data_IF_522732446213
#
_entry.id   IF_522732446213
#
_cell.length_a   1.000
_cell.length_b   1.000
_cell.length_c   1.000
_cell.angle_alpha   90.00
_cell.angle_beta   90.00
_cell.angle_gamma   90.00
#
_symmetry.space_group_name_H-M   'P 1'
#
loop_
_entity.id
_entity.type
_entity.pdbx_description
1 polymer ?
#
# COMPACT_ATOMS: atom_id res chain seq x y z
N UNK A 1 -0.59 16.61 -25.83
CA UNK A 1 1.01 15.96 -26.17
C UNK A 1 1.03 14.61 -26.35
N UNK A 2 1.23 14.51 -27.68
CA UNK A 2 1.79 12.88 -28.20
C UNK A 2 2.69 12.00 -27.65
N UNK A 3 3.87 12.82 -26.90
CA UNK A 3 4.99 12.13 -26.67
C UNK A 3 5.29 12.90 -25.61
N UNK A 4 6.45 12.28 -24.81
CA UNK A 4 7.43 12.87 -23.76
C UNK A 4 8.32 12.31 -23.93
N UNK A 5 9.70 13.00 -23.89
CA UNK A 5 11.27 12.26 -23.71
C UNK A 5 11.53 12.63 -22.55
N UNK A 6 11.92 11.24 -22.70
CA UNK A 6 12.66 11.17 -20.81
C UNK A 6 14.29 11.53 -20.83
N UNK A 7 15.14 10.97 -20.03
CA UNK A 7 16.33 11.84 -19.73
C UNK A 7 17.05 9.86 -20.03
N UNK A 8 16.40 9.10 -19.13
CA UNK A 8 16.72 7.87 -19.86
C UNK A 8 15.57 6.72 -19.35
N UNK A 9 15.94 5.01 -19.75
CA UNK A 9 15.01 4.72 -18.72
C UNK A 9 14.68 3.89 -17.53
N UNK A 10 14.54 3.02 -17.52
CA UNK A 10 15.21 2.22 -16.16
C UNK A 10 16.47 2.32 -14.98
N UNK A 11 17.47 2.10 -16.43
CA UNK A 11 18.64 2.64 -15.68
C UNK A 11 19.52 3.86 -16.60
N UNK A 12 20.82 4.53 -15.98
CA UNK A 12 21.32 5.45 -16.92
C UNK A 12 21.41 5.30 -18.36
N UNK A 13 22.00 3.89 -18.15
CA UNK A 13 22.79 3.82 -19.92
C UNK A 13 21.40 3.45 -21.04
N UNK A 14 20.24 3.24 -20.52
CA UNK A 14 19.22 2.89 -21.02
C UNK A 14 18.37 3.99 -22.39
N UNK A 15 18.87 4.62 -23.14
CA UNK A 15 18.89 5.60 -23.85
C UNK A 15 18.87 4.92 -25.38
N UNK A 16 17.95 6.17 -26.39
CA UNK A 16 16.96 6.82 -26.02
C UNK A 16 15.43 6.27 -25.16
N UNK A 17 14.81 6.96 -24.35
CA UNK A 17 13.69 7.11 -23.69
C UNK A 17 12.94 8.25 -23.53
N UNK A 18 11.36 7.54 -24.10
CA UNK A 18 10.45 8.67 -24.01
C UNK A 18 9.03 7.67 -23.70
N UNK A 19 7.88 8.27 -23.52
CA UNK A 19 6.66 7.87 -23.27
C UNK A 19 5.77 8.42 -24.29
N UNK A 20 5.20 7.27 -25.36
CA UNK A 20 4.14 7.94 -26.44
C UNK A 20 2.68 7.65 -26.20
N UNK A 21 2.39 8.27 -26.94
CA UNK A 21 1.16 7.33 -27.79
C UNK A 21 0.76 7.20 -29.31
N UNK A 22 0.39 6.14 -29.58
CA UNK A 22 0.39 5.91 -30.73
C UNK A 22 -0.84 6.37 -31.45
N UNK A 23 -2.05 6.75 -30.83
CA UNK A 23 -3.10 7.39 -30.93
C UNK A 23 -3.67 8.07 -30.15
N UNK A 24 -3.88 9.29 -30.39
CA UNK A 24 -4.21 10.49 -29.73
C UNK A 24 -2.98 11.46 -28.94
N UNK A 25 -3.61 11.81 -28.05
CA UNK A 25 -2.54 12.29 -26.87
C UNK A 25 -2.44 11.81 -25.66
N UNK A 26 -1.25 12.51 -24.69
CA UNK A 26 -0.88 11.51 -23.51
C UNK A 26 -1.58 12.16 -22.66
N UNK A 27 -2.33 11.29 -21.54
CA UNK A 27 -3.86 11.59 -20.94
C UNK A 27 -2.95 12.29 -19.25
N UNK A 28 -2.05 12.74 -19.52
CA UNK A 28 -1.37 13.39 -18.35
C UNK A 28 -0.10 14.48 -19.17
N UNK A 29 -0.41 15.56 -17.57
CA UNK A 29 0.15 16.77 -18.08
C UNK A 29 1.34 16.72 -16.56
N UNK A 30 2.45 17.32 -17.19
CA UNK A 30 3.20 17.81 -16.08
C UNK A 30 3.15 18.92 -15.91
N UNK A 31 3.05 19.24 -14.40
CA UNK A 31 2.55 20.44 -14.17
C UNK A 31 4.09 20.69 -13.06
N UNK A 32 5.02 20.12 -12.66
CA UNK A 32 6.08 20.70 -11.92
C UNK A 32 6.92 19.17 -11.87
N UNK A 33 8.67 19.91 -11.92
CA UNK A 33 9.16 18.72 -12.19
C UNK A 33 9.25 17.99 -13.89
N UNK A 34 10.15 17.24 -13.35
CA UNK A 34 10.70 16.44 -14.28
C UNK A 34 10.48 14.37 -14.23
N UNK A 35 9.20 14.16 -14.03
CA UNK A 35 9.17 12.35 -14.09
C UNK A 35 9.90 11.92 -14.77
N UNK A 36 11.04 10.63 -14.43
CA UNK A 36 11.77 9.66 -14.85
C UNK A 36 10.89 8.85 -15.36
N UNK A 37 11.50 7.51 -15.82
CA UNK A 37 10.80 6.65 -16.91
C UNK A 37 10.11 5.76 -15.55
N UNK A 38 10.95 5.29 -14.45
CA UNK A 38 9.87 4.83 -13.29
C UNK A 38 9.02 5.53 -12.77
N UNK A 39 9.08 6.90 -12.65
CA UNK A 39 7.89 7.59 -11.75
C UNK A 39 7.17 7.83 -12.47
N UNK A 40 6.99 7.68 -13.74
CA UNK A 40 6.06 6.96 -15.20
C UNK A 40 5.20 5.75 -14.52
N UNK A 41 5.74 5.03 -14.46
CA UNK A 41 5.32 3.64 -14.46
C UNK A 41 4.54 3.47 -13.07
N UNK A 42 5.20 3.87 -12.11
CA UNK A 42 4.57 4.38 -10.82
C UNK A 42 3.14 4.85 -10.80
N UNK A 43 3.00 6.25 -11.49
CA UNK A 43 2.26 6.80 -11.70
C UNK A 43 1.39 6.58 -12.39
N UNK A 44 1.49 5.96 -13.27
CA UNK A 44 0.20 5.42 -14.28
C UNK A 44 -0.59 4.05 -13.54
N UNK A 45 0.08 2.95 -12.89
CA UNK A 45 0.04 1.66 -12.08
C UNK A 45 -1.13 2.34 -10.80
N UNK A 46 -0.48 3.78 -10.20
CA UNK A 46 -1.10 3.68 -8.89
C UNK A 46 -2.55 4.42 -8.96
N UNK A 47 -2.22 5.15 -10.01
CA UNK A 47 -3.91 6.00 -10.65
C UNK A 47 -5.02 5.11 -10.77
N UNK A 48 -4.44 3.95 -11.15
CA UNK A 48 -5.69 2.72 -11.91
C UNK A 48 -6.15 1.92 -10.78
N UNK A 49 -5.16 1.82 -9.46
CA UNK A 49 -5.34 1.53 -8.58
C UNK A 49 -6.38 2.58 -7.90
N UNK A 50 -6.15 3.65 -7.17
CA UNK A 50 -6.92 4.46 -6.81
C UNK A 50 -8.43 5.09 -7.12
N UNK A 51 -8.47 5.25 -8.72
CA UNK A 51 -9.36 5.12 -9.66
C UNK A 51 -10.61 4.07 -9.11
N UNK A 52 -10.14 2.92 -8.95
CA UNK A 52 -10.76 1.33 -8.60
C UNK A 52 -11.65 1.76 -7.67
N UNK A 53 -10.87 1.63 -6.53
CA UNK A 53 -10.48 2.17 -5.66
C UNK A 53 -11.75 2.94 -5.00
N UNK A 54 -11.79 4.05 -5.37
CA UNK A 54 -12.53 4.71 -5.35
C UNK A 54 -13.88 4.59 -5.80
N UNK A 55 -14.41 4.26 -7.26
CA UNK A 55 -15.20 3.11 -7.82
C UNK A 55 -15.99 2.33 -6.96
N UNK A 56 -14.93 1.54 -6.53
CA UNK A 56 -15.70 0.57 -5.62
C UNK A 56 -16.60 0.56 -4.06
N UNK A 57 -15.77 1.42 -4.32
CA UNK A 57 -16.32 2.32 -2.30
C UNK A 57 -16.92 3.31 -2.44
N UNK A 58 -17.04 4.08 -2.96
CA UNK A 58 -17.57 5.34 -3.45
C UNK A 58 -16.84 6.60 -2.17
N UNK A 59 -15.77 6.28 -2.04
CA UNK A 59 -14.64 6.82 -1.09
C UNK A 59 -13.52 7.38 -1.65
N UNK A 60 -13.18 8.69 -1.38
CA UNK A 60 -11.62 8.91 -1.70
C UNK A 60 -10.66 8.14 -1.10
N UNK A 61 -9.98 8.12 -2.42
CA UNK A 61 -8.60 6.89 -2.65
C UNK A 61 -7.21 7.37 -3.03
N UNK A 62 -6.37 7.08 -1.34
CA UNK A 62 -4.92 7.18 -2.30
C UNK A 62 -4.17 5.73 -2.35
N UNK A 63 -2.81 5.90 -2.62
CA UNK A 63 -2.07 4.51 -2.83
C UNK A 63 -0.57 5.41 -2.67
N UNK A 64 0.30 5.07 -2.03
CA UNK A 64 1.74 4.99 -2.16
C UNK A 64 2.71 3.66 -3.07
N UNK A 65 3.17 4.20 -4.15
CA UNK A 65 3.99 3.10 -4.82
C UNK A 65 5.42 2.79 -5.00
N UNK A 66 5.87 2.14 -5.31
CA UNK A 66 7.46 1.92 -5.54
C UNK A 66 7.81 1.04 -5.89
N UNK A 67 8.49 1.10 -6.95
CA UNK A 67 8.96 -0.05 -8.13
C UNK A 67 7.53 -0.97 -8.75
N UNK A 68 6.96 -0.21 -8.89
CA UNK A 68 5.64 -0.38 -9.88
C UNK A 68 4.89 -1.66 -8.75
N UNK A 69 4.60 -1.29 -7.62
CA UNK A 69 4.12 -1.90 -6.73
C UNK A 69 3.35 -1.25 -5.78
N UNK A 70 2.51 -1.47 -4.70
CA UNK A 70 2.16 -0.96 -3.77
C UNK A 70 2.93 -1.03 -3.12
N UNK A 71 3.25 0.27 -1.80
CA UNK A 71 3.42 -0.07 -0.32
C UNK A 71 2.40 0.06 0.58
N UNK A 72 1.38 0.93 0.21
CA UNK A 72 0.20 1.09 0.75
C UNK A 72 -1.17 1.71 -0.28
N UNK A 73 -2.50 1.13 0.49
CA UNK A 73 -3.44 1.91 -0.28
C UNK A 73 -4.37 1.87 0.97
N UNK A 74 -5.46 2.88 0.27
CA UNK A 74 -6.53 3.56 1.52
C UNK A 74 -7.61 3.81 0.71
N UNK A 75 -8.79 4.36 1.71
CA UNK A 75 -9.51 4.32 1.58
C UNK A 75 -9.99 5.89 2.63
N UNK A 76 -10.72 7.33 2.08
CA UNK A 76 -10.38 7.83 3.42
C UNK A 76 -11.54 8.29 4.27
N UNK A 77 -11.07 7.53 5.36
CA UNK A 77 -11.61 6.91 6.20
C UNK A 77 -11.56 8.02 7.72
N UNK A 78 -11.53 8.25 8.52
CA UNK A 78 -11.51 9.16 9.69
C UNK A 78 -10.05 8.61 10.80
N UNK A 79 -9.46 9.20 11.05
CA UNK A 79 -8.29 8.95 11.69
C UNK A 79 -8.48 8.54 13.15
N UNK A 80 -8.00 7.90 14.26
CA UNK A 80 -8.40 7.88 15.59
C UNK A 80 -6.81 8.50 15.49
N UNK A 81 -7.02 9.03 17.05
CA UNK A 81 -5.74 10.02 17.73
C UNK A 81 -4.52 8.95 17.65
N UNK A 82 -4.34 7.67 18.19
CA UNK A 82 -3.06 6.62 18.18
C UNK A 82 -2.62 6.53 16.70
N UNK A 83 -3.96 6.46 15.29
CA UNK A 83 -3.15 6.39 13.98
C UNK A 83 -2.89 7.59 13.46
N UNK A 84 -3.20 9.29 13.96
CA UNK A 84 -2.54 9.95 14.22
C UNK A 84 -1.08 10.12 14.32
N UNK A 85 -1.10 9.96 15.68
CA UNK A 85 0.31 9.50 16.08
C UNK A 85 1.52 8.94 15.43
N UNK A 86 0.90 7.80 15.35
CA UNK A 86 1.79 6.49 14.67
C UNK A 86 2.01 7.13 12.81
N UNK A 87 1.31 7.84 12.47
CA UNK A 87 1.27 8.42 10.71
C UNK A 87 2.04 10.12 10.84
N UNK A 88 2.32 10.34 11.78
CA UNK A 88 3.15 11.92 12.39
C UNK A 88 2.29 13.06 12.00
N UNK A 89 1.00 12.91 11.87
CA UNK A 89 0.32 14.04 11.50
C UNK A 89 -1.02 14.38 13.00
N UNK A 90 -0.54 14.06 14.21
CA UNK A 90 -0.57 14.77 15.28
C UNK A 90 -0.80 16.33 15.57
N UNK A 91 -0.11 16.47 15.41
CA UNK A 91 0.14 18.41 15.04
C UNK A 91 -0.08 18.94 14.18
N UNK A 92 -1.06 18.38 13.46
CA UNK A 92 -1.89 19.36 12.20
C UNK A 92 -3.52 19.68 12.79
N UNK A 93 -3.62 20.90 13.11
CA UNK A 93 -4.40 21.60 14.10
C UNK A 93 -5.78 21.45 12.91
N UNK A 94 -5.84 21.29 11.79
CA UNK A 94 -7.00 21.38 10.60
C UNK A 94 -7.61 20.38 10.59
N UNK A 95 -8.76 19.96 10.37
CA UNK A 95 -9.02 19.10 9.84
C UNK A 95 -8.55 18.66 8.44
N UNK A 96 -8.49 16.74 8.68
CA UNK A 96 -8.10 16.35 7.53
C UNK A 96 -9.63 15.84 6.77
N UNK A 97 -8.74 16.17 5.30
CA UNK A 97 -10.34 15.95 4.55
C UNK A 97 -10.02 14.63 4.05
N UNK A 98 -11.23 13.82 3.31
CA UNK A 98 -11.26 12.42 3.45
C UNK A 98 -10.00 12.02 2.18
N UNK A 99 -9.57 12.76 1.01
CA UNK A 99 -8.47 12.47 0.16
C UNK A 99 -7.13 12.90 1.49
N UNK A 100 -6.92 13.59 2.54
CA UNK A 100 -5.66 13.79 3.04
C UNK A 100 -5.64 12.54 3.99
N UNK A 101 -7.00 12.31 4.35
CA UNK A 101 -7.27 11.27 5.19
C UNK A 101 -6.83 9.69 4.58
N UNK A 102 -7.00 9.34 3.18
CA UNK A 102 -6.40 8.29 2.53
C UNK A 102 -5.16 8.43 2.49
N UNK A 103 -4.72 9.71 1.86
CA UNK A 103 -3.25 9.63 1.86
C UNK A 103 -2.13 9.06 3.60
N UNK A 104 -2.92 9.67 3.88
CA UNK A 104 -2.35 9.29 5.77
C UNK A 104 -2.25 7.76 5.91
N UNK A 105 -3.07 6.89 5.58
CA UNK A 105 -3.40 5.86 5.76
C UNK A 105 -2.63 5.17 5.14
N UNK A 106 -2.49 5.25 3.64
CA UNK A 106 -2.17 4.58 1.97
C UNK A 106 -0.52 4.35 2.57
N UNK A 107 -0.08 5.79 3.08
CA UNK A 107 1.34 6.02 2.77
C UNK A 107 2.17 5.26 4.52
N UNK A 108 1.06 5.42 5.24
CA UNK A 108 1.14 5.33 7.07
C UNK A 108 1.76 3.74 7.18
N UNK A 109 0.50 2.75 6.26
CA UNK A 109 0.54 1.63 6.73
C UNK A 109 1.99 1.00 6.84
N UNK A 110 3.04 1.49 5.49
CA UNK A 110 4.38 1.05 5.33
C UNK A 110 5.11 1.79 5.22
N UNK A 111 5.62 2.94 6.47
CA UNK A 111 6.48 3.73 6.03
C UNK A 111 7.68 3.74 5.63
N UNK A 112 8.81 2.73 5.88
CA UNK A 112 9.94 2.20 5.54
C UNK A 112 10.18 1.95 4.26
N UNK A 113 8.75 1.41 3.00
CA UNK A 113 8.77 0.91 1.95
C UNK A 113 8.24 2.57 1.08
N UNK A 114 7.37 3.45 2.03
CA UNK A 114 6.84 4.48 1.31
C UNK A 114 7.91 5.12 1.30
N UNK A 115 9.42 5.09 1.93
CA UNK A 115 10.08 6.44 1.68
C UNK A 115 10.79 6.22 -0.07
N UNK A 116 10.17 7.67 -0.32
CA UNK A 116 10.74 8.22 -2.01
C UNK A 116 9.75 7.26 -2.94
N UNK A 117 8.44 7.36 -2.60
CA UNK A 117 7.09 6.84 -3.01
C UNK A 117 6.74 7.83 -4.32
N UNK A 118 6.14 7.30 -5.02
CA UNK A 118 5.10 8.25 -6.10
C UNK A 118 3.83 7.46 -5.49
N UNK A 119 3.34 8.93 -4.77
CA UNK A 119 1.54 9.04 -4.50
C UNK A 119 0.50 8.97 -6.04
N UNK A 120 -0.75 8.31 -5.71
CA UNK A 120 -1.39 8.67 -6.40
C UNK A 120 -2.92 8.92 -5.45
N UNK A 121 -3.61 10.11 -5.95
CA UNK A 121 -4.91 10.37 -5.19
C UNK A 121 -6.03 10.41 -6.36
N UNK A 122 -7.18 10.13 -5.93
CA UNK A 122 -8.48 9.45 -6.75
C UNK A 122 -9.29 10.73 -6.73
N UNK A 123 -8.59 12.01 -6.01
CA UNK A 123 -10.00 13.33 -5.68
C UNK A 123 -8.54 14.46 -5.93
N UNK A 124 -9.33 15.39 -6.39
CA UNK A 124 -8.67 17.19 -6.14
C UNK A 124 -7.56 17.02 -4.47
N UNK A 125 -6.25 17.18 -5.23
CA UNK A 125 -5.01 17.74 -4.13
C UNK A 125 -5.76 18.64 -3.41
N UNK A 126 -6.03 18.37 -2.41
CA UNK A 126 -6.18 20.13 -1.71
C UNK A 126 -4.88 20.60 -0.60
N UNK A 127 -4.82 21.85 -0.39
CA UNK A 127 -3.81 22.33 0.51
C UNK A 127 -3.60 21.49 1.77
N UNK A 128 -4.38 20.74 2.55
CA UNK A 128 -4.01 20.06 3.75
C UNK A 128 -3.34 18.91 3.15
N UNK A 129 -3.83 17.91 2.61
CA UNK A 129 -3.00 16.94 1.61
C UNK A 129 -1.81 17.32 1.06
N UNK A 130 -1.22 18.54 0.14
CA UNK A 130 -0.12 18.92 -0.24
C UNK A 130 1.02 19.27 1.22
N UNK A 131 0.13 20.05 2.36
CA UNK A 131 1.45 19.94 3.46
C UNK A 131 1.48 19.22 4.14
N UNK A 132 0.79 17.99 3.96
CA UNK A 132 1.66 16.89 4.39
C UNK A 132 2.36 16.21 3.51
N UNK A 133 1.81 15.83 2.10
CA UNK A 133 3.05 15.78 1.00
C UNK A 133 4.64 16.28 1.21
N UNK A 134 4.54 17.61 1.25
CA UNK A 134 5.40 18.48 1.83
C UNK A 134 6.41 17.98 2.69
N UNK A 135 5.92 17.39 3.67
CA UNK A 135 6.36 16.73 5.12
C UNK A 135 7.52 15.53 4.65
N UNK A 136 6.95 14.97 3.74
CA UNK A 136 7.61 13.79 3.65
C UNK A 136 8.69 13.39 2.30
N UNK A 137 9.29 12.24 2.71
CA UNK A 137 10.16 12.15 1.12
C UNK A 137 9.29 11.12 0.78
N UNK A 138 9.13 11.71 -1.11
CA UNK A 138 8.39 11.33 -1.51
C UNK A 138 8.93 11.86 -3.52
N UNK A 139 8.70 11.18 -4.18
CA UNK A 139 9.29 11.30 -5.48
C UNK A 139 8.31 12.10 -6.41
N UNK A 140 7.27 11.84 -6.39
CA UNK A 140 5.83 12.76 -6.99
C UNK A 140 4.29 12.40 -6.35
N UNK A 141 3.53 13.00 -7.09
CA UNK A 141 2.38 12.73 -7.25
C UNK A 141 1.49 12.86 -8.26
N UNK A 142 0.38 12.02 -8.29
CA UNK A 142 -0.66 11.97 -9.55
C UNK A 142 -1.82 12.05 -9.12
N UNK A 143 -2.41 13.43 -9.58
CA UNK A 143 -3.99 12.88 -9.10
C UNK A 143 -4.76 13.70 -10.16
N UNK A 144 -6.42 13.40 -10.21
CA UNK A 144 -7.44 14.19 -11.71
C UNK A 144 -6.94 15.92 -11.45
N UNK A 145 -6.77 16.51 -10.20
CA UNK A 145 -6.28 17.69 -10.38
C UNK A 145 -5.56 17.80 -8.83
N UNK A 146 -5.30 19.71 -8.66
CA UNK A 146 -4.62 20.02 -7.60
C UNK A 146 -5.72 21.44 -7.90
N UNK A 147 -5.86 21.87 -5.88
CA UNK A 147 -5.91 23.30 -5.92
C UNK A 147 -4.85 24.55 -6.01
N UNK A 148 -5.22 25.55 -6.26
CA UNK A 148 -3.72 26.61 -6.77
C UNK A 148 -3.35 26.81 -5.69
N UNK A 149 -3.75 26.45 -4.12
CA UNK A 149 -2.83 26.74 -3.29
C UNK A 149 -1.79 25.45 -3.26
N UNK A 150 -2.60 24.10 -3.04
CA UNK A 150 -1.86 22.71 -2.63
C UNK A 150 -0.78 22.85 -4.00
N UNK A 151 -0.77 23.24 -4.90
CA UNK A 151 0.29 23.23 -6.46
C UNK A 151 1.06 24.09 -6.07
N UNK A 152 0.97 25.35 -5.26
CA UNK A 152 1.72 26.19 -4.39
C UNK A 152 2.64 25.51 -3.78
N UNK A 153 2.45 24.92 -2.73
CA UNK A 153 2.77 24.39 -1.54
C UNK A 153 3.65 22.83 -2.27
N UNK A 154 3.37 22.64 -3.54
CA UNK A 154 4.06 20.92 -3.79
C UNK A 154 5.10 21.84 -4.43
N UNK A 155 4.65 23.10 -5.68
CA UNK A 155 5.94 23.40 -6.60
C UNK A 155 7.56 24.18 -5.42
N UNK A 156 6.95 24.23 -4.05
CA UNK A 156 8.60 24.83 -3.47
C UNK A 156 8.92 23.56 -2.75
N UNK A 157 8.68 21.92 -2.86
CA UNK A 157 9.21 20.62 -2.51
C UNK A 157 10.57 20.81 -2.87
N UNK A 158 11.13 19.64 -2.71
CA UNK A 158 12.67 19.12 -3.05
C UNK A 158 13.51 20.54 -4.18
N UNK A 159 13.30 22.18 -3.98
CA UNK A 159 13.99 23.20 -4.10
C UNK A 159 13.09 23.18 -5.83
N UNK A 160 11.79 23.27 -5.70
CA UNK A 160 10.99 23.14 -7.15
C UNK A 160 11.37 21.89 -7.97
N UNK A 161 11.73 20.85 -7.53
CA UNK A 161 11.86 19.42 -8.48
C UNK A 161 10.86 18.39 -8.19
N UNK A 162 10.34 18.33 -7.42
CA UNK A 162 9.12 17.87 -6.88
C UNK A 162 7.86 17.56 -8.21
N UNK A 163 8.15 16.31 -8.42
CA UNK A 163 7.19 15.57 -9.62
C UNK A 163 5.41 15.87 -9.55
N UNK A 164 4.85 16.42 -10.41
CA UNK A 164 3.45 16.63 -10.18
C UNK A 164 2.58 17.08 -11.34
N UNK A 165 2.09 15.29 -11.53
CA UNK A 165 1.23 15.17 -12.51
C UNK A 165 -0.33 15.52 -12.67
N UNK A 166 -0.83 16.03 -13.33
CA UNK A 166 -2.29 15.86 -13.44
C UNK A 166 -2.55 14.85 -14.54
N UNK A 167 -3.93 14.15 -14.08
CA UNK A 167 -4.24 13.03 -15.27
C UNK A 167 -5.41 13.30 -15.64
N UNK A 168 -5.77 12.69 -16.71
CA UNK A 168 -7.66 12.88 -17.39
C UNK A 168 -8.02 11.43 -16.66
N UNK A 169 -9.08 12.27 -15.47
CA UNK A 169 -9.92 10.97 -14.77
C UNK A 169 -10.73 10.56 -15.91
N UNK A 170 -11.30 10.85 -16.88
CA UNK A 170 -11.95 10.58 -17.96
C UNK A 170 -11.33 9.42 -19.13
N UNK A 171 -10.49 9.90 -18.96
CA UNK A 171 -9.58 8.88 -19.99
C UNK A 171 -9.39 7.40 -19.95
N UNK A 172 -10.18 6.34 -20.90
CA UNK A 172 -10.30 5.28 -21.02
C UNK A 172 -9.10 4.50 -22.11
N UNK A 173 -8.23 3.47 -21.63
CA UNK A 173 -7.29 3.16 -22.27
C UNK A 173 -8.08 1.56 -23.17
N UNK A 174 -7.58 1.83 -24.32
CA UNK A 174 -7.57 0.89 -25.45
C UNK A 174 -7.98 -0.80 -24.66
N UNK A 175 -9.22 -1.48 -24.98
CA UNK A 175 -9.84 -2.82 -24.61
C UNK A 175 -8.31 -3.75 -24.45
N UNK A 176 -7.05 -3.65 -25.71
CA UNK A 176 -6.00 -4.59 -25.54
C UNK A 176 -4.45 -3.64 -25.14
N UNK A 177 -3.99 -4.15 -24.22
CA UNK A 177 -2.91 -3.93 -23.54
C UNK A 177 -1.90 -4.89 -24.49
N UNK A 178 -0.13 -4.00 -24.67
CA UNK A 178 1.04 -4.92 -25.55
C UNK A 178 2.05 -4.86 -24.16
N UNK A 179 2.74 -5.61 -24.53
CA UNK A 179 4.10 -5.37 -23.80
C UNK A 179 5.17 -6.54 -24.59
N UNK A 180 6.63 -6.26 -24.43
CA UNK A 180 7.42 -7.00 -25.43
C UNK A 180 8.83 -6.95 -24.56
N UNK A 181 9.00 -8.11 -25.07
CA UNK A 181 9.99 -8.98 -24.45
C UNK A 181 11.22 -9.69 -25.64
N UNK A 182 12.17 -9.61 -25.32
CA UNK A 182 13.34 -9.77 -26.50
C UNK A 182 12.37 -9.72 -28.19
N UNK A 183 11.99 -8.45 -28.09
CA UNK A 183 11.43 -8.41 -29.30
C UNK A 183 10.07 -8.75 -30.15
N UNK A 184 9.46 -9.90 -29.06
CA UNK A 184 8.45 -10.58 -28.94
C UNK A 184 7.43 -9.75 -28.41
N UNK A 185 6.64 -9.29 -29.11
CA UNK A 185 5.14 -8.51 -28.54
C UNK A 185 4.10 -9.77 -27.93
N UNK A 186 4.08 -9.35 -26.68
CA UNK A 186 2.55 -10.03 -25.92
C UNK A 186 1.36 -9.63 -26.44
N UNK A 187 0.33 -10.01 -26.88
CA UNK A 187 -0.92 -8.59 -26.59
C UNK A 187 -1.90 -9.92 -25.76
N UNK A 188 -2.87 -8.60 -24.66
CA UNK A 188 -3.37 -9.56 -24.09
C UNK A 188 -5.06 -8.78 -23.77
N UNK A 189 -6.01 -8.73 -23.42
CA UNK A 189 -7.27 -8.20 -23.14
C UNK A 189 -7.00 -7.30 -21.77
N UNK A 190 -6.77 -6.27 -21.63
CA UNK A 190 -6.93 -5.87 -20.72
C UNK A 190 -7.68 -6.23 -19.08
N UNK A 191 -7.13 -6.37 -17.81
CA UNK A 191 -8.25 -6.97 -16.91
C UNK A 191 -8.74 -5.92 -16.33
N UNK A 192 -10.06 -5.91 -17.01
CA UNK A 192 -11.28 -5.32 -16.39
C UNK A 192 -12.18 -6.09 -15.46
N UNK A 193 -11.91 -6.63 -14.84
CA UNK A 193 -12.47 -7.60 -13.83
C UNK A 193 -12.86 -6.72 -12.89
N UNK A 194 -14.49 -6.44 -12.43
CA UNK A 194 -14.89 -5.80 -11.05
C UNK A 194 -15.32 -6.55 -10.01
N UNK A 195 -14.00 -5.70 -9.14
CA UNK A 195 -13.65 -6.87 -7.98
C UNK A 195 -14.82 -6.38 -6.64
N UNK A 196 -15.34 -5.05 -6.98
CA UNK A 196 -16.43 -4.90 -5.98
C UNK A 196 -18.08 -5.66 -6.29
N UNK A 197 -17.98 -6.90 -6.80
CA UNK A 197 -19.19 -7.92 -7.78
C UNK A 197 -19.13 -8.58 -6.67
N UNK A 198 -20.61 -8.54 -5.67
CA UNK A 198 -21.12 -8.77 -4.73
C UNK A 198 -20.88 -11.02 -5.27
N UNK A 199 -21.08 -11.17 -6.46
CA UNK A 199 -20.87 -12.31 -6.84
C UNK A 199 -19.66 -13.69 -6.43
N UNK A 200 -18.61 -12.33 -6.11
CA UNK A 200 -17.53 -13.06 -6.08
C UNK A 200 -17.43 -13.63 -4.55
N UNK A 201 -18.28 -13.71 -3.29
CA UNK A 201 -18.33 -13.70 -2.19
C UNK A 201 -19.43 -14.14 -1.69
N UNK A 202 -20.02 -14.82 -2.87
CA UNK A 202 -20.86 -16.20 -2.94
C UNK A 202 -20.51 -17.20 -2.53
N UNK A 203 -19.61 -17.70 -2.52
CA UNK A 203 -18.96 -19.34 -2.48
C UNK A 203 -18.06 -19.31 -1.31
N UNK A 204 -18.84 -19.32 -0.35
CA UNK A 204 -17.87 -19.35 0.99
C UNK A 204 -17.82 -20.85 1.61
N UNK A 205 -16.72 -21.94 1.81
CA UNK A 205 -16.78 -23.31 1.49
C UNK A 205 -16.77 -23.54 2.95
N UNK A 206 -15.89 -22.29 4.21
CA UNK A 206 -15.98 -22.23 5.52
C UNK A 206 -17.32 -22.85 6.31
N UNK A 207 -17.17 -23.16 7.53
CA UNK A 207 -18.46 -23.18 8.51
C UNK A 207 -18.56 -21.89 8.58
N UNK A 208 -17.85 -20.89 9.09
CA UNK A 208 -18.17 -19.59 9.23
C UNK A 208 -18.40 -18.73 7.44
N UNK A 209 -19.59 -18.57 7.75
CA UNK A 209 -20.31 -17.90 6.33
C UNK A 209 -20.38 -16.44 6.43
N UNK A 210 -20.56 -15.83 7.62
CA UNK A 210 -20.61 -14.59 8.00
C UNK A 210 -19.25 -13.22 7.58
N UNK A 211 -19.76 -12.38 6.41
CA UNK A 211 -19.11 -11.32 6.12
C UNK A 211 -19.42 -10.06 6.90
N UNK A 212 -18.74 -9.50 7.33
CA UNK A 212 -19.42 -8.13 7.77
C UNK A 212 -19.62 -6.86 6.77
N UNK A 213 -20.23 -5.74 6.70
CA UNK A 213 -20.30 -4.66 5.76
C UNK A 213 -18.84 -4.15 5.75
N UNK A 214 -17.82 -4.01 6.36
CA UNK A 214 -16.54 -3.58 6.60
C UNK A 214 -15.77 -4.31 6.02
N UNK A 215 -15.83 -5.86 6.63
CA UNK A 215 -15.16 -7.06 5.96
C UNK A 215 -15.16 -7.25 4.59
N UNK A 216 -15.97 -6.74 3.79
CA UNK A 216 -16.79 -6.68 2.64
C UNK A 216 -15.99 -6.06 1.70
N UNK A 217 -15.36 -4.58 2.67
CA UNK A 217 -15.05 -3.51 1.66
C UNK A 217 -13.56 -3.72 1.83
N UNK A 218 -13.03 -4.33 2.93
CA UNK A 218 -12.08 -4.42 3.12
C UNK A 218 -11.33 -5.60 2.33
N UNK A 219 -11.89 -6.55 2.02
CA UNK A 219 -11.70 -7.47 0.92
C UNK A 219 -11.74 -7.22 -0.40
N UNK A 220 -12.51 -5.96 -0.82
CA UNK A 220 -12.67 -5.40 -2.05
C UNK A 220 -11.55 -4.83 -2.06
N UNK A 221 -11.00 -3.91 -1.46
CA UNK A 221 -9.59 -3.20 -1.20
C UNK A 221 -8.40 -3.79 -1.18
N UNK A 222 -8.54 -5.18 -0.73
CA UNK A 222 -7.37 -6.30 -0.50
C UNK A 222 -7.13 -6.63 -2.31
N UNK A 223 -8.67 -7.22 -3.02
CA UNK A 223 -8.18 -7.58 -4.34
C UNK A 223 -8.23 -6.36 -5.22
N UNK A 224 -8.23 -5.41 -5.14
CA UNK A 224 -7.91 -4.11 -6.04
C UNK A 224 -6.18 -3.83 -5.81
N UNK A 225 -6.10 -3.99 -4.72
CA UNK A 225 -4.81 -3.85 -4.27
C UNK A 225 -3.53 -4.78 -4.96
N UNK A 226 -4.47 -5.96 -5.04
CA UNK A 226 -3.94 -6.83 -5.65
C UNK A 226 -3.63 -6.88 -6.93
N UNK A 227 -4.53 -6.57 -8.25
CA UNK A 227 -4.80 -6.51 -9.13
C UNK A 227 -3.67 -5.45 -9.60
N UNK A 228 -2.95 -4.60 -9.09
CA UNK A 228 -1.66 -3.56 -9.48
C UNK A 228 -0.45 -3.92 -8.57
N UNK A 229 -0.28 -5.23 -8.06
CA UNK A 229 0.89 -5.86 -6.98
C UNK A 229 1.48 -6.87 -8.22
N UNK A 230 2.65 -6.75 -8.24
CA UNK A 230 3.38 -7.60 -8.69
C UNK A 230 3.21 -9.16 -8.10
N UNK A 231 2.84 -10.04 -9.26
CA UNK A 231 2.95 -11.58 -8.41
C UNK A 231 3.92 -12.11 -7.91
N UNK A 232 3.73 -13.70 -6.99
CA UNK A 232 3.05 -13.36 -6.22
C UNK A 232 2.47 -12.60 -5.42
N UNK A 233 1.06 -12.43 -4.89
CA UNK A 233 1.30 -10.80 -3.89
C UNK A 233 0.16 -11.28 -3.08
N UNK A 234 -0.09 -10.74 -1.87
CA UNK A 234 -0.89 -11.05 -0.72
C UNK A 234 -1.21 -9.80 -0.06
N UNK A 235 -2.31 -8.97 0.24
CA UNK A 235 -2.58 -8.12 1.15
C UNK A 235 -3.17 -8.52 2.18
N UNK A 236 -3.05 -7.82 3.25
CA UNK A 236 -3.72 -7.45 4.44
C UNK A 236 -4.29 -6.29 4.83
N UNK A 237 -5.65 -6.01 5.41
CA UNK A 237 -6.55 -4.79 5.38
C UNK A 237 -6.69 -4.90 6.86
N UNK A 238 -7.09 -3.33 7.38
CA UNK A 238 -7.76 -3.26 8.37
C UNK A 238 -8.25 -2.14 8.48
N UNK A 239 -9.73 -1.80 8.60
CA UNK A 239 -10.23 -0.28 8.68
C UNK A 239 -9.87 0.32 7.31
N UNK A 240 -10.08 -0.15 6.03
CA UNK A 240 -10.38 0.58 4.61
C UNK A 240 -8.53 1.13 4.49
N UNK A 241 -7.98 0.34 5.26
CA UNK A 241 -6.28 0.33 4.58
C UNK A 241 -5.48 -0.55 4.54
N UNK A 242 -4.85 -1.16 3.38
CA UNK A 242 -3.74 -1.66 3.08
C UNK A 242 -2.37 -1.79 4.48
N UNK A 243 -2.65 -3.07 5.11
CA UNK A 243 -1.57 -2.47 6.60
C UNK A 243 -0.32 -3.54 6.43
N UNK A 244 -0.35 -4.83 5.37
CA UNK A 244 0.74 -5.13 4.87
C UNK A 244 0.82 -5.68 3.64
N UNK A 245 1.42 -5.51 2.64
CA UNK A 245 1.83 -6.36 1.46
C UNK A 245 3.06 -7.04 0.73
N UNK A 246 2.84 -8.19 0.42
CA UNK A 246 3.40 -8.94 0.13
C UNK A 246 3.87 -8.68 -1.53
N UNK A 247 4.71 -8.51 -2.34
CA UNK A 247 4.63 -8.40 -3.83
C UNK A 247 6.20 -9.29 -4.21
N UNK A 248 6.35 -9.58 -5.61
CA UNK A 248 6.81 -10.02 -6.35
C UNK A 248 7.54 -11.80 -6.07
N UNK A 249 6.92 -12.29 -5.01
CA UNK A 249 7.79 -13.30 -4.53
C UNK A 249 7.39 -14.85 -5.01
N UNK A 250 7.98 -15.99 -5.24
CA UNK A 250 8.16 -16.67 -5.83
C UNK A 250 7.56 -17.99 -5.35
N UNK A 251 7.33 -17.96 -4.13
CA UNK A 251 6.33 -18.66 -3.13
C UNK A 251 5.50 -17.94 -2.55
N UNK A 252 3.88 -18.42 -2.37
CA UNK A 252 2.68 -17.96 -1.43
C UNK A 252 3.09 -18.03 -0.52
N UNK A 253 3.72 -18.97 0.63
CA UNK A 253 3.90 -18.94 2.01
C UNK A 253 5.39 -17.75 2.21
N UNK A 254 6.36 -17.61 1.53
CA UNK A 254 6.72 -16.44 1.57
C UNK A 254 6.34 -15.03 1.19
N UNK A 255 5.58 -14.91 0.54
CA UNK A 255 4.63 -13.35 0.17
C UNK A 255 3.83 -13.95 1.42
N UNK A 256 2.66 -14.33 1.96
CA UNK A 256 1.77 -14.09 2.79
C UNK A 256 2.40 -13.62 4.49
N UNK A 257 3.84 -14.94 4.65
CA UNK A 257 4.92 -14.57 5.78
C UNK A 257 5.34 -12.74 5.29
N UNK A 258 5.33 -12.48 4.46
CA UNK A 258 6.54 -10.77 4.32
C UNK A 258 5.31 -10.14 4.45
N UNK A 259 3.88 -10.32 3.81
CA UNK A 259 2.90 -9.17 4.32
C UNK A 259 2.07 -9.13 5.72
N UNK A 260 2.61 -10.37 6.21
CA UNK A 260 2.02 -10.45 7.81
C UNK A 260 2.70 -9.89 8.32
N UNK A 261 4.21 -9.82 7.98
CA UNK A 261 5.14 -9.55 9.51
C UNK A 261 4.55 -7.88 8.94
N UNK A 262 4.77 -7.38 7.77
CA UNK A 262 4.43 -5.81 7.77
C UNK A 262 3.35 -5.10 8.33
N UNK A 263 2.19 -6.35 8.30
CA UNK A 263 0.93 -5.80 9.26
C UNK A 263 0.98 -6.03 10.72
N UNK A 264 1.70 -6.98 11.05
CA UNK A 264 2.18 -6.96 12.35
C UNK A 264 3.47 -5.97 12.90
N UNK A 265 4.58 -5.26 12.14
CA UNK A 265 5.00 -3.85 12.73
C UNK A 265 3.73 -2.80 12.76
N UNK A 266 3.00 -2.31 11.97
CA UNK A 266 1.85 -1.65 11.56
C UNK A 266 1.54 -1.69 13.17
N UNK A 267 0.60 -2.84 13.21
CA UNK A 267 -0.15 -2.60 14.77
C UNK A 267 0.89 -2.50 15.73
N UNK A 268 2.43 -3.44 15.93
CA UNK A 268 3.32 -3.04 16.91
C UNK A 268 3.41 -1.29 17.24
N UNK A 269 3.78 -0.87 15.99
CA UNK A 269 3.50 0.72 16.12
C UNK A 269 2.97 1.67 17.12
N UNK A 270 1.98 0.94 17.12
CA UNK A 270 0.63 1.46 18.08
C UNK A 270 0.58 1.24 19.20
N UNK A 271 1.93 0.19 19.84
CA UNK A 271 2.16 -0.40 21.23
C UNK A 271 2.95 0.83 22.20
N UNK A 272 2.22 0.88 23.67
CA UNK A 272 2.58 2.17 24.73
C UNK A 272 3.73 2.51 24.57
N UNK A 273 4.94 1.49 24.88
CA UNK A 273 6.47 1.50 24.63
C UNK A 273 6.83 2.26 23.06
N UNK A 274 6.24 2.16 22.16
CA UNK A 274 7.17 2.59 20.92
C UNK A 274 6.12 3.33 20.61
N UNK A 275 5.33 4.02 20.93
CA UNK A 275 4.11 5.61 20.91
C UNK A 275 5.08 6.46 22.00
N UNK A 276 5.37 5.65 23.33
CA UNK A 276 6.35 6.31 23.87
C UNK A 276 7.45 6.83 23.99
N UNK A 277 8.62 6.40 23.22
CA UNK A 277 10.11 6.37 22.47
C UNK A 277 10.40 7.98 22.75
N UNK A 278 11.42 8.22 23.91
CA UNK A 278 11.50 9.56 23.72
C UNK A 278 12.77 10.01 23.35
N UNK A 279 12.38 10.39 21.75
CA UNK A 279 13.74 10.48 20.69
C UNK A 279 14.39 11.91 21.61
N UNK A 280 15.24 12.29 20.97
CA UNK A 280 15.95 13.50 20.90
C UNK A 280 15.37 14.37 20.28
N UNK A 281 15.00 15.81 20.69
CA UNK A 281 14.73 17.08 19.82
C UNK A 281 15.08 17.34 18.55
N UNK A 282 14.10 17.59 17.51
CA UNK A 282 14.39 17.46 16.15
C UNK A 282 15.07 16.31 15.31
N UNK A 283 14.98 15.33 15.85
CA UNK A 283 15.04 13.81 15.02
C UNK A 283 14.28 14.24 13.79
N UNK A 284 14.81 14.21 12.43
CA UNK A 284 14.50 13.79 11.24
C UNK A 284 13.12 12.72 11.29
N UNK A 285 12.05 12.72 10.63
CA UNK A 285 11.26 12.07 10.26
C UNK A 285 11.96 10.42 9.36
N UNK A 286 12.56 10.52 9.06
CA UNK A 286 12.93 9.25 8.57
C UNK A 286 13.57 8.83 9.48
N UNK A 287 14.30 9.48 9.92
CA UNK A 287 15.50 8.31 11.68
C UNK A 287 14.83 8.09 12.46
N UNK A 288 13.70 8.77 12.53
CA UNK A 288 12.62 8.32 13.61
C UNK A 288 12.16 7.22 13.29
N UNK A 289 11.72 6.99 11.70
CA UNK A 289 10.83 5.97 11.01
C UNK A 289 12.06 5.19 11.35
N UNK A 290 13.11 4.47 10.71
CA UNK A 290 14.27 3.80 11.00
C UNK A 290 14.43 3.43 12.35
N UNK A 291 14.86 4.04 13.46
CA UNK A 291 14.28 3.92 14.43
C UNK A 291 13.45 2.79 15.09
N UNK A 292 12.17 3.50 15.21
CA UNK A 292 11.02 2.74 15.64
C UNK A 292 11.53 1.35 14.89
N UNK A 293 11.68 0.93 13.52
CA UNK A 293 12.08 -0.44 12.84
C UNK A 293 12.59 -0.87 13.78
N UNK A 294 13.79 -0.55 13.63
CA UNK A 294 15.03 -1.61 14.05
C UNK A 294 14.49 -1.71 15.96
N UNK A 295 13.83 -0.57 16.58
CA UNK A 295 13.61 -0.94 18.10
C UNK A 295 12.54 -2.29 17.77
N UNK A 296 11.49 -2.23 16.95
CA UNK A 296 10.97 -3.14 17.22
C UNK A 296 11.15 -4.58 16.42
N UNK A 297 12.39 -4.95 16.04
CA UNK A 297 12.94 -5.69 15.40
C UNK A 297 13.11 -6.39 16.44
N UNK A 298 13.38 -7.95 16.12
CA UNK A 298 14.07 -8.90 17.28
C UNK A 298 15.43 -8.92 17.25
N UNK A 299 15.76 -9.00 16.10
CA UNK A 299 17.43 -8.71 15.93
C UNK A 299 18.20 -8.01 15.67
N UNK A 300 17.68 -6.90 15.66
CA UNK A 300 17.87 -5.27 15.09
C UNK A 300 18.13 -4.43 16.21
N UNK A 301 17.38 -4.40 17.43
CA UNK A 301 16.73 -3.79 17.82
C UNK A 301 18.49 -3.22 18.99
N UNK A 302 19.11 -4.04 19.16
CA UNK A 302 20.82 -3.63 19.88
C UNK A 302 21.10 -2.11 18.92
N UNK A 303 20.87 -2.35 17.54
CA UNK A 303 21.55 -1.13 16.73
C UNK A 303 21.30 0.14 17.27
N UNK A 304 19.68 0.53 17.81
CA UNK A 304 19.42 1.25 18.69
C UNK A 304 19.63 1.70 19.95
N UNK A 305 19.61 0.39 20.80
CA UNK A 305 19.75 0.45 22.37
C UNK A 305 21.15 0.12 22.91
N UNK A 306 22.18 -0.54 22.66
CA UNK A 306 23.49 -0.50 22.74
C UNK A 306 24.05 0.90 23.01
N UNK A 307 24.95 0.44 24.19
CA UNK A 307 25.68 1.47 24.95
C UNK A 307 26.41 2.18 23.51
N UNK A 308 26.77 3.86 23.70
CA UNK A 308 27.42 4.34 22.84
C UNK A 308 26.08 4.42 21.36
N UNK A 309 25.23 3.88 21.35
CA UNK A 309 24.18 3.97 19.65
C UNK A 309 22.92 4.99 20.44
N UNK A 310 21.65 4.38 21.54
CA UNK A 310 21.01 4.81 22.20
C UNK A 310 20.97 6.44 21.98
N UNK A 311 21.77 6.91 22.74
CA UNK A 311 22.41 8.79 22.85
C UNK A 311 21.86 9.22 21.59
N UNK A 312 22.23 8.59 20.19
CA UNK A 312 21.65 9.31 19.15
C UNK A 312 20.53 9.34 18.57
N UNK A 313 19.51 8.53 19.55
CA UNK A 313 17.99 8.59 18.83
C UNK A 313 17.58 9.26 20.42
N UNK A 314 17.52 8.92 21.38
CA UNK A 314 16.83 9.04 22.04
C UNK A 314 17.29 9.73 23.43
N UNK A 315 16.59 10.60 24.49
CA UNK A 315 17.16 11.79 25.36
C UNK A 315 17.31 10.75 26.63
N UNK A 316 17.08 9.25 27.09
CA UNK A 316 17.44 8.59 28.10
C UNK A 316 16.54 7.14 26.95
N UNK A 317 17.66 5.90 27.86
CA UNK A 317 17.51 4.61 27.15
C UNK A 317 16.16 3.95 27.23
N UNK A 318 15.22 3.74 26.32
CA UNK A 318 14.49 2.65 26.60
C UNK A 318 14.02 1.44 26.92
N UNK A 319 13.37 1.21 27.49
CA UNK A 319 13.31 -0.69 27.83
C UNK A 319 13.18 -0.86 26.47
N UNK A 320 13.67 -2.54 26.46
CA UNK A 320 13.38 -2.94 25.54
C UNK A 320 11.62 -3.59 25.37
N UNK A 321 11.55 -3.78 23.78
CA UNK A 321 10.06 -4.76 23.79
C UNK A 321 9.96 -5.92 23.77
N UNK A 322 10.21 -6.60 24.66
CA UNK A 322 10.61 -8.06 24.67
C UNK A 322 9.85 -8.95 23.67
N UNK A 323 9.68 -10.15 23.63
CA UNK A 323 9.26 -11.27 23.05
C UNK A 323 7.74 -11.63 22.67
N UNK A 324 7.62 -11.43 24.22
CA UNK A 324 6.20 -12.16 24.66
C UNK A 324 5.41 -10.59 24.97
N UNK A 325 5.79 -9.64 25.10
CA UNK A 325 5.38 -8.20 24.39
C UNK A 325 4.72 -8.21 23.54
N UNK A 326 5.37 -8.35 22.64
CA UNK A 326 5.12 -8.33 20.89
C UNK A 326 4.14 -9.40 21.05
N UNK A 327 4.08 -10.67 20.85
CA UNK A 327 3.47 -11.25 20.78
C UNK A 327 2.05 -11.34 21.46
N UNK A 328 1.62 -10.77 23.08
CA UNK A 328 0.68 -10.76 23.37
C UNK A 328 -0.31 -9.53 23.02
N UNK A 329 0.82 -8.79 22.14
CA UNK A 329 0.50 -7.15 21.65
C UNK A 329 -0.60 -7.55 20.21
N UNK A 330 0.08 -8.39 19.22
CA UNK A 330 -0.26 -9.07 18.06
C UNK A 330 -1.41 -9.90 18.22
N UNK A 331 -1.45 -10.64 18.95
CA UNK A 331 -2.62 -11.50 19.69
C UNK A 331 -4.12 -10.33 19.78
N UNK A 332 -4.25 -9.59 19.68
CA UNK A 332 -4.72 -8.06 20.82
C UNK A 332 -5.32 -7.78 19.04
N UNK A 333 -4.92 -7.82 18.37
CA UNK A 333 -5.05 -7.38 16.51
C UNK A 333 -6.30 -8.65 15.62
N UNK A 334 -7.48 -7.82 15.72
CA UNK A 334 -8.68 -8.81 15.53
C UNK A 334 -8.95 -8.24 14.28
N UNK A 335 -10.25 -8.58 13.15
CA UNK A 335 -10.83 -8.28 12.36
C UNK A 335 -10.43 -8.06 10.89
N UNK A 336 -8.92 -8.65 11.16
CA UNK A 336 -8.05 -8.27 9.70
C UNK A 336 -8.71 -9.41 8.22
N UNK A 337 -8.74 -8.61 7.43
CA UNK A 337 -8.71 -9.03 6.19
C UNK A 337 -7.66 -9.45 5.22
N UNK A 338 -7.69 -10.61 4.75
CA UNK A 338 -6.83 -11.39 3.91
C UNK A 338 -7.33 -11.26 2.12
N UNK A 339 -6.28 -10.68 1.60
CA UNK A 339 -7.02 -10.91 0.09
C UNK A 339 -5.13 -12.02 -0.32
N UNK A 340 -5.42 -12.99 -1.40
CA UNK A 340 -4.23 -13.51 -2.36
C UNK A 340 -4.67 -13.14 -3.53
N UNK A 341 -3.52 -13.09 -4.43
CA UNK A 341 -3.67 -13.03 -5.98
C UNK A 341 -4.27 -14.50 -6.87
N UNK A 342 -3.93 -15.81 -5.94
CA UNK A 342 -4.49 -16.94 -6.64
C UNK A 342 -4.55 -18.03 -5.38
N UNK A 343 -4.84 -19.19 -5.17
CA UNK A 343 -5.44 -20.11 -4.65
C UNK A 343 -4.12 -20.27 -3.54
N UNK A 344 -4.36 -20.22 -2.36
CA UNK A 344 -3.48 -21.06 -1.12
C UNK A 344 -3.11 -22.40 -1.26
N UNK A 345 -2.22 -22.75 -1.69
CA UNK A 345 -1.77 -24.49 -1.80
C UNK A 345 -1.68 -25.24 -0.56
N UNK A 346 -1.72 -24.96 0.50
CA UNK A 346 -1.78 -25.24 1.79
C UNK A 346 -2.05 -24.53 3.12
N UNK A 347 -2.59 -25.18 3.86
CA UNK A 347 -3.03 -24.20 5.24
C UNK A 347 -2.01 -23.62 5.83
N UNK A 348 -1.06 -23.47 5.80
CA UNK A 348 -0.14 -23.15 6.39
C UNK A 348 0.23 -21.34 5.92
N UNK A 349 -0.69 -21.05 5.16
CA UNK A 349 -0.70 -19.81 4.83
C UNK A 349 -2.05 -19.03 5.70
N UNK A 350 -2.92 -19.96 6.03
CA UNK A 350 -4.06 -19.80 6.94
C UNK A 350 -3.88 -19.74 8.44
N UNK A 351 -3.09 -20.67 8.74
CA UNK A 351 -1.78 -20.79 9.98
C UNK A 351 -1.48 -18.75 10.43
N UNK A 352 -0.52 -18.59 9.25
CA UNK A 352 0.02 -17.33 8.97
C UNK A 352 -0.74 -16.18 9.56
N UNK A 353 -1.88 -16.23 8.48
CA UNK A 353 -2.46 -15.01 8.26
C UNK A 353 -3.17 -15.07 9.82
N UNK A 354 -3.49 -16.02 10.47
CA UNK A 354 -4.76 -16.08 11.70
C UNK A 354 -3.70 -15.47 12.97
N UNK A 355 -2.47 -15.62 12.68
CA UNK A 355 -1.42 -15.34 13.86
C UNK A 355 -0.98 -13.42 13.76
N UNK A 356 -1.63 -12.98 12.54
CA UNK A 356 -2.04 -11.54 12.56
C UNK A 356 -3.00 -10.52 12.87
N UNK A 357 -4.32 -11.65 13.13
CA UNK A 357 -5.51 -11.53 13.54
C UNK A 357 -6.55 -11.38 12.46
N UNK A 358 -5.93 -12.36 10.98
CA UNK A 358 -7.02 -12.27 10.01
C UNK A 358 -8.34 -13.04 10.71
N UNK A 359 -9.35 -12.60 10.12
CA UNK A 359 -10.82 -13.49 10.38
C UNK A 359 -11.39 -13.67 9.23
N UNK A 360 -11.12 -12.75 7.90
CA UNK A 360 -11.74 -12.99 6.89
C UNK A 360 -10.84 -13.02 5.85
N UNK A 361 -11.21 -14.08 4.62
CA UNK A 361 -10.19 -13.85 3.73
C UNK A 361 -10.61 -14.41 2.14
N UNK A 362 -10.18 -13.49 1.39
CA UNK A 362 -10.44 -13.87 -0.63
C UNK A 362 -9.48 -14.28 -1.06
N UNK A 363 -9.37 -15.84 -1.59
CA UNK A 363 -8.37 -16.37 -2.23
C UNK A 363 -9.27 -16.98 -3.63
N UNK A 364 -8.69 -17.37 -4.40
CA UNK A 364 -9.48 -17.61 -5.84
C UNK A 364 -10.39 -18.95 -5.82
N UNK A 365 -9.55 -20.09 -4.59
CA UNK A 365 -9.71 -21.65 -4.50
C UNK A 365 -9.62 -22.04 -5.73
N UNK A 366 -9.48 -23.19 -5.92
CA UNK A 366 -8.91 -24.63 -7.06
C UNK A 366 -7.63 -24.74 -6.75
N UNK A 367 -7.28 -24.83 -5.70
CA UNK A 367 -5.98 -25.85 -5.18
C UNK A 367 -6.43 -27.52 -5.07
N UNK A 368 -5.91 -28.07 -5.09
CA UNK A 368 -5.94 -29.97 -5.30
C UNK A 368 -5.92 -29.97 -3.49
N UNK A 369 -5.49 -28.78 -2.75
CA UNK A 369 -5.48 -28.98 -1.29
C UNK A 369 -6.50 -27.97 -0.86
N UNK A 370 -7.73 -27.64 -1.42
CA UNK A 370 -8.66 -26.79 -1.07
C UNK A 370 -9.28 -27.40 0.26
N UNK A 371 -9.36 -28.93 0.44
CA UNK A 371 -9.66 -29.39 1.79
C UNK A 371 -8.97 -29.16 2.71
N UNK A 372 -7.73 -29.14 3.19
CA UNK A 372 -6.88 -28.68 4.16
C UNK A 372 -6.85 -27.18 4.47
N UNK A 373 -6.97 -26.52 3.66
CA UNK A 373 -7.04 -24.83 3.22
C UNK A 373 -8.31 -24.42 4.21
N UNK A 374 -9.48 -24.83 3.77
CA UNK A 374 -10.66 -24.92 4.59
C UNK A 374 -10.74 -25.63 5.72
N UNK A 375 -10.22 -26.61 6.62
CA UNK A 375 -10.21 -27.64 7.56
C UNK A 375 -9.65 -26.17 8.17
N UNK A 376 -8.35 -25.74 7.83
CA UNK A 376 -7.66 -24.66 8.91
C UNK A 376 -7.97 -23.26 9.17
N UNK A 377 -8.97 -23.05 8.02
CA UNK A 377 -9.58 -21.83 8.62
C UNK A 377 -10.80 -21.94 9.30
N UNK A 378 -11.34 -23.18 9.34
CA UNK A 378 -12.61 -23.43 10.36
C UNK A 378 -12.30 -23.88 11.62
N UNK A 379 -10.95 -24.68 11.78
CA UNK A 379 -10.12 -24.73 12.76
C UNK A 379 -9.79 -23.22 13.99
N UNK A 380 -10.04 -21.69 13.31
CA UNK A 380 -9.98 -20.35 13.49
C UNK A 380 -11.06 -19.59 13.31
N UNK A 381 -11.97 -20.45 13.34
CA UNK A 381 -13.73 -19.55 12.79
C UNK A 381 -13.50 -18.65 12.19
N UNK A 382 -12.65 -18.72 10.72
CA UNK A 382 -12.06 -17.94 9.77
C UNK A 382 -13.19 -18.16 8.34
N UNK A 383 -13.50 -17.02 8.25
CA UNK A 383 -15.07 -17.13 6.97
C UNK A 383 -14.09 -16.57 5.80
N UNK A 384 -14.09 -17.56 4.87
CA UNK A 384 -13.31 -17.26 3.42
C UNK A 384 -14.32 -17.64 1.98
N UNK A 385 -13.69 -16.88 1.25
CA UNK A 385 -14.17 -16.75 0.16
C UNK A 385 -13.57 -16.76 -0.93
N UNK A 386 -14.19 -18.35 -1.85
CA UNK A 386 -13.54 -18.52 -3.36
C UNK A 386 -13.90 -17.86 -4.25
N UNK A 387 -13.15 -16.85 -4.72
CA UNK A 387 -13.73 -15.44 -5.45
C UNK A 387 -13.79 -16.48 -7.36
N UNK A 388 -13.17 -17.71 -7.49
CA UNK A 388 -12.87 -17.88 -8.58
C UNK A 388 -11.77 -16.99 -9.67
N UNK A 389 -11.18 -15.96 -8.77
CA UNK A 389 -10.73 -15.20 -9.81
C UNK A 389 -8.93 -14.84 -9.55
N UNK A 390 -8.10 -15.39 -10.39
CA UNK A 390 -6.55 -14.99 -10.59
C UNK A 390 -6.49 -13.56 -10.76
N UNK A 391 -5.50 -12.94 -10.38
CA UNK A 391 -5.07 -11.55 -10.19
C UNK A 391 -3.84 -11.73 -10.29
N UNK A 392 -2.91 -12.02 -11.42
CA UNK A 392 -1.60 -12.33 -11.45
C UNK A 392 -1.36 -10.89 -12.00
N UNK A 393 -0.50 -10.21 -11.63
CA UNK A 393 0.08 -9.10 -12.38
C UNK A 393 1.94 -9.20 -12.87
N UNK A 394 2.22 -9.02 -14.02
CA UNK A 394 3.78 -9.32 -14.26
C UNK A 394 4.14 -7.88 -15.37
#
# INVERSE_FOLDING_TARGET
>A
MKELALKYGCNPNQKPSRIFMEEGELPIEVLNGRPGYINLLDALNSWQLVRELKQATGLPAAASFKHVSPAGAAVGLPLSDTLRKIYFVDDIQQELSPIASAYVRARGADRMSSYGDFVALSDTCDAVTATILKREVSDGVIAPDFTEEALQILREKRKGTYNVIRIDPDYRPAPIERKQVFGITFEQGRNEIRLDNPALFENIPTQNKTFTPEARRDLVIALITLKYTQSNSVCYVKDGQAIGIGAGQQSRIHCTRLAGQKADIWWLRQHPKVMGLPFVDGIRRADRDNTIDLYISEEEHDDVLADGQWQQFFKERPEVLTKEEKQEWIARNTGVCLGSDAFFPFGDNVERAHRSGVQFIAQAGGSVRDDHVIMTADKYGIAMAFTGVRLFHH
#
